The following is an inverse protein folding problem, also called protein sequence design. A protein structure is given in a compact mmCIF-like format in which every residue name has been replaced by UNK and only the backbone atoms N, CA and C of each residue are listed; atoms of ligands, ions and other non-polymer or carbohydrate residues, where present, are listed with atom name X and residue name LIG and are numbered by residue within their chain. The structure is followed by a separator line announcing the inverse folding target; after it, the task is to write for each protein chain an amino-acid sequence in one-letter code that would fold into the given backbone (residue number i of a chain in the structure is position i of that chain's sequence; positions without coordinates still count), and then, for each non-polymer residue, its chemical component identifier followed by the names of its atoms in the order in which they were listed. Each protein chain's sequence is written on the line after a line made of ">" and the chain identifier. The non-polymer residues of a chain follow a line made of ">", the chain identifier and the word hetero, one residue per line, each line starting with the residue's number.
data_IF_327996478307
#
_entry.id   IF_327996478307
#
_cell.length_a   1.000
_cell.length_b   1.000
_cell.length_c   1.000
_cell.angle_alpha   90.00
_cell.angle_beta   90.00
_cell.angle_gamma   90.00
#
_symmetry.space_group_name_H-M   'P 1'
#
loop_
_entity.id
_entity.type
_entity.pdbx_description
1 polymer ?
#
# COMPACT_ATOMS: atom_id res chain seq x y z
N UNK A 1 10.83 11.52 24.60
CA UNK A 1 10.92 10.25 25.46
C UNK A 1 10.07 9.12 24.07
N UNK A 2 10.94 8.71 23.65
CA UNK A 2 10.09 7.71 22.41
C UNK A 2 9.31 6.33 23.12
N UNK A 3 7.97 5.82 22.98
CA UNK A 3 7.34 5.26 23.52
C UNK A 3 7.91 3.85 23.21
N UNK A 4 8.33 3.85 24.72
CA UNK A 4 8.79 1.75 24.48
C UNK A 4 7.25 0.88 24.48
N UNK A 5 6.94 0.48 22.98
CA UNK A 5 6.30 -0.37 22.24
C UNK A 5 5.05 0.13 22.47
N UNK A 6 4.44 0.76 21.54
CA UNK A 6 2.86 0.55 21.14
C UNK A 6 2.63 -0.84 21.60
N UNK A 7 1.21 -1.17 22.24
CA UNK A 7 0.55 -2.39 22.58
C UNK A 7 -0.94 -2.04 21.98
N UNK A 8 -1.15 -2.56 20.55
CA UNK A 8 -2.14 -2.28 20.13
C UNK A 8 -3.90 -3.53 20.61
N UNK A 9 -4.49 -3.24 21.25
CA UNK A 9 -5.00 -4.31 21.44
C UNK A 9 -6.21 -3.94 20.94
N UNK A 10 -6.18 -5.30 20.20
CA UNK A 10 -7.53 -5.27 19.09
C UNK A 10 -8.80 -5.96 19.98
N UNK A 11 -9.85 -5.38 20.19
CA UNK A 11 -11.04 -6.01 20.99
C UNK A 11 -11.46 -7.24 20.11
N UNK A 12 -11.91 -8.44 20.31
CA UNK A 12 -12.34 -9.67 20.27
C UNK A 12 -13.87 -9.37 19.89
N UNK A 13 -13.73 -9.41 18.70
CA UNK A 13 -15.40 -9.38 17.57
C UNK A 13 -16.18 -10.80 17.95
N UNK A 14 -17.37 -10.28 18.61
CA UNK A 14 -18.64 -11.53 18.57
C UNK A 14 -18.74 -12.49 17.33
N UNK A 15 -18.97 -13.40 17.43
CA UNK A 15 -18.92 -14.41 16.48
C UNK A 15 -19.45 -13.69 15.10
N UNK A 16 -20.64 -13.26 15.54
CA UNK A 16 -21.68 -12.91 14.31
C UNK A 16 -20.95 -11.51 13.12
N UNK A 17 -20.73 -11.18 14.29
CA UNK A 17 -19.19 -9.44 14.01
C UNK A 17 -18.05 -9.44 13.29
N UNK A 18 -17.66 -11.52 12.92
CA UNK A 18 -15.94 -11.35 12.68
C UNK A 18 -16.12 -11.11 11.25
N UNK A 19 -16.82 -10.73 10.37
CA UNK A 19 -17.01 -10.44 9.23
C UNK A 19 -16.16 -9.03 8.84
N UNK A 20 -16.62 -8.01 9.96
CA UNK A 20 -15.84 -6.39 10.29
C UNK A 20 -14.30 -6.53 10.31
N UNK A 21 -13.82 -7.63 10.57
CA UNK A 21 -12.44 -7.25 10.67
C UNK A 21 -11.62 -7.41 9.19
N UNK A 22 -12.00 -8.54 8.53
CA UNK A 22 -11.92 -8.60 7.10
C UNK A 22 -12.41 -7.64 6.43
N UNK A 23 -13.64 -6.74 6.67
CA UNK A 23 -13.95 -5.75 6.03
C UNK A 23 -13.01 -4.62 6.37
N UNK A 24 -12.66 -4.26 7.41
CA UNK A 24 -11.93 -3.33 8.24
C UNK A 24 -10.52 -3.44 7.44
N UNK A 25 -9.71 -4.20 7.11
CA UNK A 25 -8.70 -4.67 6.64
C UNK A 25 -8.31 -4.61 5.07
N UNK A 26 -9.63 -4.62 4.37
CA UNK A 26 -9.53 -4.46 2.81
C UNK A 26 -9.74 -3.11 2.58
N UNK A 27 -8.64 -2.42 2.07
CA UNK A 27 -9.15 -0.58 1.70
C UNK A 27 -10.35 -0.60 0.92
N UNK A 28 -10.96 -1.59 0.05
CA UNK A 28 -12.04 -1.00 -0.92
C UNK A 28 -13.28 -0.40 -0.15
N UNK A 29 -13.51 -0.35 1.54
CA UNK A 29 -14.45 0.32 1.91
C UNK A 29 -14.13 2.01 1.68
N UNK A 30 -12.80 2.53 1.28
CA UNK A 30 -12.61 3.65 1.39
C UNK A 30 -13.48 4.33 -0.18
N UNK A 31 -13.70 3.34 -1.53
CA UNK A 31 -14.67 3.84 -2.15
C UNK A 31 -15.91 2.78 -2.36
N UNK A 32 -16.45 1.82 -1.30
CA UNK A 32 -17.22 1.14 -1.02
C UNK A 32 -18.37 1.63 -0.10
N UNK A 33 -19.77 2.64 -1.13
CA UNK A 33 -20.57 3.41 0.43
C UNK A 33 -20.94 2.14 1.07
N UNK A 34 -21.43 0.79 0.82
CA UNK A 34 -22.24 0.29 1.95
C UNK A 34 -21.29 -0.85 2.94
N UNK A 35 -20.34 -0.45 2.42
CA UNK A 35 -19.09 -1.21 3.81
C UNK A 35 -18.47 -0.09 4.40
N UNK A 36 -18.74 1.41 4.29
CA UNK A 36 -18.84 2.56 5.16
C UNK A 36 -19.65 2.75 5.70
N UNK A 37 -20.99 2.67 4.78
CA UNK A 37 -21.73 3.01 6.16
C UNK A 37 -22.63 1.54 7.42
N UNK A 38 -21.72 0.72 6.61
CA UNK A 38 -21.72 -0.23 8.21
C UNK A 38 -21.15 0.04 9.23
N UNK A 39 -19.86 0.69 8.85
CA UNK A 39 -18.91 1.03 10.35
C UNK A 39 -19.26 3.16 10.19
N UNK A 40 -20.25 3.39 9.55
CA UNK A 40 -21.34 4.60 10.59
C UNK A 40 -22.11 3.98 11.57
N UNK A 41 -22.81 2.99 11.00
CA UNK A 41 -23.27 2.21 11.82
C UNK A 41 -22.82 1.74 13.19
N UNK A 42 -21.96 1.17 13.04
CA UNK A 42 -20.91 0.84 14.43
C UNK A 42 -21.02 2.00 15.36
N UNK A 43 -20.51 2.96 14.93
CA UNK A 43 -20.48 4.61 16.03
C UNK A 43 -19.87 5.65 14.91
N UNK A 44 -20.61 6.31 14.51
CA UNK A 44 -20.51 7.80 13.73
C UNK A 44 -19.70 8.88 14.43
N UNK A 45 -19.96 8.83 15.77
CA UNK A 45 -18.89 9.98 16.10
C UNK A 45 -17.71 9.33 15.98
N UNK A 46 -16.93 8.04 16.80
CA UNK A 46 -15.90 7.33 16.52
C UNK A 46 -15.09 7.72 14.83
N UNK A 47 -16.07 7.24 14.35
CA UNK A 47 -15.89 7.30 12.32
C UNK A 47 -15.62 8.57 12.37
N UNK A 48 -16.64 9.81 12.96
CA UNK A 48 -15.89 11.33 12.33
C UNK A 48 -14.52 11.86 12.99
N UNK A 49 -14.54 11.06 14.56
CA UNK A 49 -13.15 11.38 15.43
C UNK A 49 -12.03 10.66 14.65
N UNK A 50 -12.04 9.46 14.38
CA UNK A 50 -11.53 8.41 14.01
C UNK A 50 -10.60 8.99 12.85
N UNK A 51 -11.07 9.48 11.70
CA UNK A 51 -10.54 10.14 10.62
C UNK A 51 -10.81 8.72 9.50
N UNK A 52 -12.34 8.51 9.63
CA UNK A 52 -12.77 7.51 8.89
C UNK A 52 -12.39 6.40 8.75
N UNK A 53 -11.90 5.83 9.92
CA UNK A 53 -10.84 4.77 9.60
C UNK A 53 -11.34 3.44 10.43
N UNK A 54 -12.64 2.49 9.48
CA UNK A 54 -12.90 1.08 10.51
C UNK A 54 -12.25 1.03 11.47
N UNK A 55 -10.85 0.35 11.52
CA UNK A 55 -10.24 0.05 12.53
C UNK A 55 -10.26 0.19 13.80
N UNK A 56 -10.14 1.75 13.68
CA UNK A 56 -10.62 2.85 14.98
C UNK A 56 -11.82 3.24 15.45
N UNK A 57 -12.62 2.50 14.53
CA UNK A 57 -14.50 2.85 15.08
C UNK A 57 -14.10 1.15 16.21
N UNK A 58 -13.76 0.26 15.22
CA UNK A 58 -13.86 -1.11 16.19
C UNK A 58 -12.86 -0.80 17.47
N UNK A 59 -12.19 -0.46 17.23
CA UNK A 59 -11.58 -0.43 19.02
C UNK A 59 -11.87 0.47 19.35
N UNK A 60 -12.61 1.53 19.38
CA UNK A 60 -13.35 2.79 19.79
C UNK A 60 -14.41 2.43 20.84
N UNK A 61 -15.39 1.58 20.31
CA UNK A 61 -16.76 0.87 19.97
C UNK A 61 -16.60 -0.08 21.23
N UNK A 62 -17.95 0.40 22.07
CA UNK A 62 -18.06 -0.54 23.75
C UNK A 62 -17.97 -1.89 23.33
N UNK A 63 -18.27 -2.90 24.02
CA UNK A 63 -18.68 -3.90 24.15
C UNK A 63 -20.15 -4.38 24.51
N UNK A 64 -20.81 -3.29 25.12
CA UNK A 64 -22.24 -3.19 24.93
C UNK A 64 -23.08 -2.94 23.28
N UNK A 65 -22.08 -2.05 22.82
CA UNK A 65 -22.48 -2.14 21.37
C UNK A 65 -22.19 -2.68 20.45
N UNK A 66 -21.52 -3.24 20.56
CA UNK A 66 -20.75 -4.72 19.39
C UNK A 66 -21.68 -5.65 20.17
N UNK A 67 -22.15 -6.04 21.17
CA UNK A 67 -23.12 -7.41 21.81
C UNK A 67 -24.62 -6.62 20.97
N UNK A 68 -25.47 -5.28 21.17
CA UNK A 68 -26.36 -5.66 20.82
C UNK A 68 -26.16 -5.58 19.04
N UNK A 69 -24.69 -5.23 18.46
CA UNK A 69 -25.17 -5.27 16.84
C UNK A 69 -25.14 -6.93 16.81
N UNK A 70 -24.85 -7.79 17.51
CA UNK A 70 -24.69 -8.84 16.99
C UNK A 70 -25.85 -9.85 17.67
N UNK A 71 -26.56 -9.22 17.73
CA UNK A 71 -27.93 -9.67 17.63
C UNK A 71 -29.43 -8.41 16.93
N UNK A 72 -28.72 -7.58 16.30
CA UNK A 72 -29.11 -6.78 15.70
C UNK A 72 -29.71 -7.42 13.93
N UNK A 73 -31.02 -8.29 13.65
CA UNK A 73 -31.09 -8.38 12.31
C UNK A 73 -30.84 -7.57 11.30
N UNK A 74 -31.11 -6.60 11.00
CA UNK A 74 -31.37 -5.26 10.07
C UNK A 74 -29.46 -5.18 10.54
N UNK A 75 -28.88 -5.01 10.84
CA UNK A 75 -27.12 -4.88 10.81
C UNK A 75 -26.79 -5.99 10.39
N UNK A 76 -26.91 -7.54 10.75
CA UNK A 76 -25.95 -8.32 10.59
C UNK A 76 -26.47 -8.96 8.89
N UNK A 77 -28.06 -8.44 8.69
CA UNK A 77 -28.12 -8.56 7.19
C UNK A 77 -27.11 -7.78 6.19
N UNK A 78 -26.93 -6.29 7.11
CA UNK A 78 -25.81 -5.44 5.72
C UNK A 78 -24.49 -6.34 5.88
N UNK A 79 -24.20 -6.24 6.78
CA UNK A 79 -23.25 -7.24 7.04
C UNK A 79 -22.90 -8.34 6.42
N UNK A 80 -23.31 -8.82 6.14
CA UNK A 80 -23.52 -10.38 5.51
C UNK A 80 -23.53 -10.00 3.79
N UNK A 81 -24.40 -9.08 3.46
CA UNK A 81 -24.43 -8.35 2.28
C UNK A 81 -22.90 -7.55 1.91
N UNK A 82 -22.46 -6.85 2.15
CA UNK A 82 -21.37 -6.25 2.59
C UNK A 82 -19.70 -7.17 2.32
N UNK A 83 -19.87 -8.21 2.90
CA UNK A 83 -19.01 -9.23 2.79
C UNK A 83 -19.17 -10.36 1.90
N UNK A 84 -20.61 -10.69 1.21
CA UNK A 84 -20.64 -11.24 0.12
C UNK A 84 -20.15 -10.38 -1.18
N UNK A 85 -21.09 -8.97 -1.09
CA UNK A 85 -20.01 -8.31 -2.16
C UNK A 85 -18.35 -7.97 -1.98
N UNK A 86 -17.71 -8.28 -1.23
CA UNK A 86 -16.27 -8.05 -0.98
C UNK A 86 -15.83 -9.29 -1.54
N UNK A 87 -16.27 -10.53 -1.43
CA UNK A 87 -16.18 -12.09 -1.87
C UNK A 87 -16.19 -12.05 -3.36
N UNK A 88 -17.39 -11.67 -3.80
CA UNK A 88 -17.74 -11.30 -4.99
C UNK A 88 -16.62 -10.68 -5.67
N UNK A 89 -16.54 -9.51 -5.33
CA UNK A 89 -15.61 -8.82 -5.61
C UNK A 89 -13.59 -9.12 -6.05
N UNK A 90 -13.40 -9.71 -4.98
CA UNK A 90 -12.20 -10.48 -4.99
C UNK A 90 -11.99 -11.85 -5.76
N UNK A 91 -13.10 -12.41 -5.86
CA UNK A 91 -13.09 -13.78 -6.59
C UNK A 91 -13.65 -13.84 -7.61
N UNK A 92 -14.45 -13.23 -8.52
CA UNK A 92 -14.83 -13.43 -10.22
C UNK A 92 -14.10 -12.43 -10.89
N UNK A 93 -13.89 -13.29 -12.05
CA UNK A 93 -13.20 -12.43 -13.02
C UNK A 93 -13.36 -11.16 -13.61
N UNK A 94 -13.08 -9.75 -13.43
CA UNK A 94 -12.50 -8.94 -13.80
C UNK A 94 -12.82 -8.75 -15.58
N UNK A 95 -12.96 -7.23 -16.32
CA UNK A 95 -12.46 -6.93 -17.30
C UNK A 95 -11.68 -7.08 -17.66
N UNK A 96 -10.40 -7.44 -16.92
CA UNK A 96 -8.83 -7.69 -17.45
C UNK A 96 -9.00 -9.23 -17.56
N UNK A 97 -9.46 -10.23 -16.83
CA UNK A 97 -9.40 -11.82 -17.11
C UNK A 97 -10.19 -11.87 -18.05
N UNK A 98 -11.50 -11.08 -18.32
CA UNK A 98 -12.22 -11.43 -19.44
C UNK A 98 -11.73 -11.12 -21.10
N UNK A 99 -11.03 -10.01 -21.08
CA UNK A 99 -10.08 -9.48 -22.52
C UNK A 99 -9.08 -10.36 -22.59
N UNK A 100 -8.49 -10.52 -21.77
CA UNK A 100 -7.08 -12.04 -21.86
C UNK A 100 -8.06 -12.98 -22.19
N UNK A 101 -8.79 -13.54 -22.08
CA UNK A 101 -9.40 -15.06 -22.27
C UNK A 101 -10.13 -14.70 -23.54
N UNK A 102 -10.37 -13.48 -23.58
CA UNK A 102 -10.65 -13.18 -25.43
C UNK A 102 -9.83 -13.46 -26.29
N UNK A 103 -8.45 -12.67 -26.18
CA UNK A 103 -7.79 -12.27 -27.02
C UNK A 103 -6.30 -13.99 -26.97
N UNK A 104 -6.68 -14.73 -26.04
CA UNK A 104 -5.72 -15.43 -25.96
C UNK A 104 -6.36 -17.04 -27.21
N UNK A 105 -7.05 -16.43 -27.65
CA UNK A 105 -7.78 -17.27 -28.90
C UNK A 105 -8.78 -18.62 -28.14
N UNK A 106 -8.74 -18.70 -26.92
CA UNK A 106 -8.63 -20.66 -26.31
C UNK A 106 -10.37 -20.25 -25.81
N UNK A 107 -10.87 -21.81 -26.83
CA UNK A 107 -11.95 -22.09 -27.05
C UNK A 107 -12.88 -21.82 -25.32
N UNK A 108 -14.17 -21.86 -25.67
CA UNK A 108 -15.02 -21.49 -24.70
C UNK A 108 -15.43 -22.53 -23.56
N UNK A 109 -14.39 -23.88 -23.45
CA UNK A 109 -14.37 -24.70 -22.15
C UNK A 109 -12.92 -24.48 -21.69
N UNK A 110 -11.94 -23.80 -22.39
CA UNK A 110 -10.66 -23.26 -21.57
C UNK A 110 -10.83 -22.11 -20.77
N UNK A 111 -11.68 -21.68 -21.41
CA UNK A 111 -11.60 -20.03 -20.33
C UNK A 111 -11.76 -20.17 -18.52
N UNK A 112 -11.77 -21.22 -18.09
CA UNK A 112 -11.67 -21.71 -16.70
C UNK A 112 -10.15 -21.98 -16.35
N UNK A 113 -9.28 -22.26 -17.34
CA UNK A 113 -7.99 -21.97 -17.49
C UNK A 113 -7.04 -21.10 -18.30
N UNK A 114 -7.35 -19.83 -18.10
CA UNK A 114 -6.48 -18.84 -18.06
C UNK A 114 -5.94 -18.68 -17.16
N UNK A 115 -4.59 -19.50 -16.67
CA UNK A 115 -3.72 -19.37 -15.81
C UNK A 115 -3.56 -17.67 -15.57
N UNK A 116 -4.34 -17.34 -14.11
CA UNK A 116 -3.72 -15.81 -14.17
C UNK A 116 -2.03 -15.87 -13.60
N UNK A 117 -1.48 -16.91 -13.47
CA UNK A 117 0.00 -17.11 -13.50
C UNK A 117 0.69 -16.33 -14.49
N UNK A 118 0.26 -16.48 -15.37
CA UNK A 118 0.67 -16.37 -16.95
C UNK A 118 0.43 -14.51 -17.28
N UNK A 119 -0.49 -13.94 -16.76
CA UNK A 119 -0.43 -12.67 -17.11
C UNK A 119 0.46 -11.65 -16.32
N UNK A 120 0.86 -10.72 -16.91
CA UNK A 120 2.29 -10.07 -16.75
C UNK A 120 2.25 -9.35 -15.55
N UNK A 121 2.44 -9.33 -14.41
CA UNK A 121 2.41 -8.91 -13.65
C UNK A 121 3.15 -6.97 -13.85
N UNK A 122 2.54 -6.16 -13.39
CA UNK A 122 3.02 -4.85 -13.45
C UNK A 122 3.41 -4.56 -11.94
N UNK A 123 4.48 -3.86 -11.57
CA UNK A 123 5.24 -3.53 -10.51
C UNK A 123 5.13 -1.41 -10.70
N UNK A 124 4.21 -1.19 -9.93
CA UNK A 124 3.80 -0.04 -9.88
C UNK A 124 4.86 0.92 -8.53
N UNK A 125 5.55 2.10 -8.90
CA UNK A 125 6.75 2.44 -7.75
C UNK A 125 6.00 3.89 -7.73
N UNK A 126 5.20 4.39 -6.54
CA UNK A 126 5.41 5.56 -6.24
C UNK A 126 5.99 6.26 -4.58
N UNK A 127 6.42 7.35 -4.58
CA UNK A 127 6.80 7.47 -3.05
C UNK A 127 5.86 7.71 -2.40
N UNK A 128 4.26 8.30 -3.08
CA UNK A 128 2.94 8.34 -2.42
C UNK A 128 2.05 7.55 -2.96
N UNK A 129 1.07 7.31 -1.85
CA UNK A 129 -0.04 6.68 -2.34
C UNK A 129 -1.41 7.17 -1.74
N UNK A 130 -2.70 8.06 -1.89
CA UNK A 130 -3.24 8.85 -1.26
C UNK A 130 -4.65 8.02 -1.27
N UNK A 131 -4.72 6.95 -0.94
CA UNK A 131 -5.94 5.67 -0.83
C UNK A 131 -7.14 6.62 -0.05
N UNK A 132 -6.56 6.54 1.50
CA UNK A 132 -7.14 7.37 2.62
C UNK A 132 -6.61 7.74 3.29
N UNK A 133 -7.60 8.37 4.32
CA UNK A 133 -6.61 9.50 5.29
C UNK A 133 -6.69 8.39 6.51
N UNK A 134 -6.75 7.11 6.82
CA UNK A 134 -6.98 6.08 7.27
C UNK A 134 -5.40 5.53 7.50
N UNK A 135 -4.71 5.95 6.01
CA UNK A 135 -3.51 5.77 5.62
C UNK A 135 -3.17 6.70 4.83
N UNK A 136 -2.35 7.84 5.74
CA UNK A 136 -2.21 8.81 5.20
C UNK A 136 -0.40 9.25 4.45
N UNK A 137 -0.54 8.04 3.52
CA UNK A 137 0.90 7.92 2.66
C UNK A 137 1.02 8.95 1.76
N UNK A 138 0.61 10.14 1.68
CA UNK A 138 0.76 11.15 0.84
C UNK A 138 0.51 12.14 1.08
N UNK A 139 0.65 13.21 0.48
CA UNK A 139 0.78 14.93 -0.12
C UNK A 139 0.00 15.50 -1.06
N UNK A 140 0.13 14.94 -2.13
CA UNK A 140 -0.38 15.96 -2.98
C UNK A 140 -1.40 14.92 -4.09
N UNK A 141 -0.94 15.47 -5.24
CA UNK A 141 -2.09 15.25 -6.60
C UNK A 141 -1.16 13.77 -7.32
N UNK A 142 0.05 13.60 -7.39
CA UNK A 142 1.04 12.76 -7.27
C UNK A 142 0.38 11.57 -6.93
N UNK A 143 0.35 11.67 -5.27
CA UNK A 143 -0.11 10.59 -4.59
C UNK A 143 -1.61 10.12 -4.68
N UNK A 144 -2.61 10.84 -4.86
CA UNK A 144 -4.03 11.01 -5.31
C UNK A 144 -4.04 9.93 -6.76
N UNK A 145 -3.21 10.63 -7.83
CA UNK A 145 -3.43 9.79 -9.11
C UNK A 145 -2.88 8.68 -8.80
N UNK A 146 -1.90 8.21 -7.90
CA UNK A 146 -0.96 7.35 -7.57
C UNK A 146 -2.33 5.85 -6.87
N UNK A 147 -3.21 6.80 -5.97
CA UNK A 147 -4.39 5.98 -4.91
C UNK A 147 -4.81 5.36 -6.16
N UNK A 148 -5.65 6.15 -6.89
CA UNK A 148 -6.58 6.10 -8.07
C UNK A 148 -6.59 4.99 -9.14
N UNK A 149 -4.89 5.13 -9.59
CA UNK A 149 -4.66 3.70 -10.53
C UNK A 149 -4.54 2.41 -9.44
N UNK A 150 -4.04 2.94 -8.63
CA UNK A 150 -4.69 1.28 -7.71
C UNK A 150 -5.88 0.80 -7.44
N UNK A 151 -6.69 1.86 -7.29
CA UNK A 151 -8.30 1.43 -7.54
C UNK A 151 -8.92 1.24 -8.31
N UNK A 152 -8.43 1.68 -9.55
CA UNK A 152 -9.38 1.45 -10.82
C UNK A 152 -8.18 -0.23 -11.37
N UNK A 153 -7.36 -0.03 -11.06
CA UNK A 153 -6.46 -1.66 -11.28
C UNK A 153 -7.42 -2.35 -10.43
N UNK A 154 -7.50 -2.14 -9.31
CA UNK A 154 -8.42 -3.51 -8.48
C UNK A 154 -9.60 -3.52 -8.98
N UNK A 155 -10.76 -2.59 -9.66
CA UNK A 155 -11.77 -2.70 -10.08
C UNK A 155 -11.70 -3.60 -11.41
N UNK A 156 -10.29 -3.22 -12.26
CA UNK A 156 -10.63 -3.91 -13.72
C UNK A 156 -9.67 -4.92 -14.15
N UNK A 157 -9.44 -5.33 -12.19
CA UNK A 157 -8.98 -6.68 -12.10
C UNK A 157 -7.18 -7.09 -12.55
N UNK A 158 -6.79 -5.84 -13.02
CA UNK A 158 -4.97 -5.81 -14.06
C UNK A 158 -4.33 -6.47 -13.03
N UNK A 159 -3.02 -7.13 -13.02
CA UNK A 159 -2.54 -7.88 -12.15
C UNK A 159 -1.32 -7.02 -11.90
N UNK A 160 -1.97 -5.86 -10.75
CA UNK A 160 -0.70 -4.91 -10.51
C UNK A 160 -0.61 -4.82 -9.01
N UNK A 161 0.89 -4.64 -8.84
CA UNK A 161 1.22 -4.81 -7.37
C UNK A 161 1.98 -2.97 -7.11
N UNK A 162 1.77 -2.55 -6.43
CA UNK A 162 2.31 -1.14 -5.91
C UNK A 162 3.86 -1.51 -4.88
N UNK A 163 4.48 -0.74 -4.67
CA UNK A 163 5.93 -0.55 -4.05
C UNK A 163 5.93 1.05 -3.29
N UNK A 164 6.06 1.16 -2.30
CA UNK A 164 6.36 2.21 -1.70
C UNK A 164 7.17 2.41 -0.34
N UNK A 165 7.21 3.43 0.45
CA UNK A 165 7.62 3.80 1.74
C UNK A 165 6.52 3.66 2.57
N UNK A 166 7.01 3.38 3.95
CA UNK A 166 5.92 3.57 4.78
C UNK A 166 6.56 4.62 5.72
N UNK A 167 5.88 6.53 5.56
CA UNK A 167 6.89 7.18 6.36
C UNK A 167 5.45 7.31 7.76
N UNK A 168 6.49 7.07 8.79
CA UNK A 168 6.24 6.96 10.28
C UNK A 168 5.38 8.40 10.67
N UNK A 169 5.81 9.45 9.94
CA UNK A 169 4.81 10.55 10.34
C UNK A 169 4.05 10.96 8.92
N UNK A 170 3.65 10.11 8.13
CA UNK A 170 3.15 10.73 6.78
C UNK A 170 3.59 11.89 5.73
N UNK A 171 2.83 13.20 5.54
CA UNK A 171 3.05 14.47 5.40
C UNK A 171 3.34 14.94 6.54
N UNK A 172 2.36 16.18 6.85
CA UNK A 172 1.65 17.37 7.97
C UNK A 172 0.35 16.88 8.11
N UNK A 173 -0.31 17.29 9.63
CA UNK A 173 -1.47 17.95 9.65
C UNK A 173 -1.55 19.17 10.31
N UNK A 174 -2.02 19.93 9.17
CA UNK A 174 -2.26 21.35 9.18
C UNK A 174 -3.54 22.07 10.30
N UNK A 175 -3.10 22.99 11.18
CA UNK A 175 -3.78 23.66 12.10
C UNK A 175 -3.83 25.18 11.61
N UNK A 176 -4.26 25.93 12.16
CA UNK A 176 -4.07 27.30 12.07
C UNK A 176 -4.01 28.09 13.68
N UNK A 177 -3.38 28.73 14.02
CA UNK A 177 -3.12 29.71 15.48
C UNK A 177 -4.34 30.57 15.10
N UNK A 178 -4.28 31.03 16.31
CA UNK A 178 -5.18 32.07 16.67
C UNK A 178 -4.59 33.53 15.78
N UNK A 179 -3.41 33.34 15.12
CA UNK A 179 -3.62 34.88 14.52
C UNK A 179 -3.57 34.34 13.08
N UNK A 180 -4.22 33.03 12.80
CA UNK A 180 -4.18 33.32 11.15
C UNK A 180 -2.87 31.99 10.39
N UNK A 181 -1.83 31.77 11.35
CA UNK A 181 -0.39 31.44 10.54
C UNK A 181 -0.56 29.78 11.20
N UNK A 182 -0.28 29.11 9.50
CA UNK A 182 0.12 27.73 9.35
C UNK A 182 0.91 27.15 10.43
N UNK A 183 0.32 26.04 11.36
CA UNK A 183 1.19 25.28 12.54
C UNK A 183 0.95 23.71 11.59
N UNK A 184 2.20 22.95 11.86
CA UNK A 184 2.47 21.95 10.80
C UNK A 184 2.59 20.60 12.61
N UNK A 185 2.06 19.71 12.62
CA UNK A 185 2.17 18.56 13.39
C UNK A 185 2.12 17.06 12.61
N UNK A 186 3.57 16.30 13.12
CA UNK A 186 3.81 15.32 12.35
C UNK A 186 3.49 14.10 13.20
N UNK A 187 2.10 14.01 13.71
CA UNK A 187 1.79 12.30 14.29
C UNK A 187 2.69 11.31 13.92
N UNK A 188 2.93 10.80 15.12
CA UNK A 188 3.02 8.77 14.86
C UNK A 188 2.04 8.29 14.69
N UNK A 189 3.07 7.87 13.28
CA UNK A 189 1.65 6.84 12.63
C UNK A 189 2.01 4.94 13.69
N UNK A 190 0.62 4.72 13.79
CA UNK A 190 1.23 3.13 14.34
C UNK A 190 0.68 2.38 13.12
N UNK A 191 1.40 1.51 12.17
CA UNK A 191 1.40 0.58 11.55
C UNK A 191 0.38 -0.58 11.75
N UNK A 192 0.51 -0.55 13.03
CA UNK A 192 -0.31 -2.26 13.57
C UNK A 192 -1.88 -1.72 14.08
N UNK A 193 -1.98 -0.37 14.49
CA UNK A 193 -3.43 0.41 14.22
C UNK A 193 -3.88 0.53 13.42
N UNK A 194 -3.22 0.31 12.10
CA UNK A 194 -3.58 0.57 10.67
C UNK A 194 -4.43 -0.81 9.88
N UNK A 195 -5.08 -0.26 8.63
CA UNK A 195 -4.94 -1.53 7.69
C UNK A 195 -3.69 -2.47 7.19
N UNK A 196 -2.37 -2.57 7.93
CA UNK A 196 -1.44 -3.34 7.48
C UNK A 196 -1.27 -3.81 8.30
N UNK A 197 -0.83 -5.21 7.17
CA UNK A 197 0.12 -6.71 7.64
C UNK A 197 1.14 -6.33 7.92
N UNK A 198 2.23 -6.78 8.42
CA UNK A 198 3.59 -7.12 8.51
C UNK A 198 3.50 -8.26 7.58
N UNK A 199 4.45 -8.14 6.59
CA UNK A 199 4.88 -9.52 5.98
C UNK A 199 5.96 -10.48 6.59
N UNK A 200 5.65 -11.16 7.36
CA UNK A 200 6.60 -11.75 8.76
C UNK A 200 7.78 -12.41 8.09
N UNK A 201 8.91 -12.65 8.14
CA UNK A 201 9.98 -12.75 8.06
C UNK A 201 10.86 -12.40 6.48
N UNK A 202 10.16 -11.58 6.24
CA UNK A 202 10.39 -10.76 4.58
C UNK A 202 10.93 -9.21 5.37
N UNK A 203 12.57 -9.38 4.87
CA UNK A 203 13.37 -8.78 5.28
C UNK A 203 14.55 -8.15 3.90
N UNK A 204 14.35 -7.28 3.81
CA UNK A 204 15.75 -6.60 2.70
C UNK A 204 16.98 -6.08 3.63
N UNK A 205 17.86 -6.37 2.54
CA UNK A 205 18.99 -5.26 3.53
C UNK A 205 19.57 -4.65 2.19
N UNK A 206 19.92 -3.81 2.17
CA UNK A 206 20.61 -2.85 1.06
C UNK A 206 22.08 -1.87 1.97
N UNK A 207 22.92 -1.27 1.49
CA UNK A 207 24.05 -0.10 1.34
C UNK A 207 22.91 1.29 1.13
N UNK A 208 24.02 1.99 2.12
CA UNK A 208 23.61 3.27 2.05
C UNK A 208 25.15 4.00 2.43
N UNK A 209 25.75 4.31 1.57
CA UNK A 209 27.19 4.84 1.40
C UNK A 209 28.09 4.24 2.65
N UNK A 210 28.20 2.91 2.62
CA UNK A 210 28.78 2.08 3.47
C UNK A 210 27.67 1.80 5.01
N UNK A 211 26.90 2.14 5.07
CA UNK A 211 25.92 1.65 5.90
C UNK A 211 24.79 0.94 5.88
N UNK A 212 24.65 -0.27 6.40
CA UNK A 212 23.80 -1.42 6.00
C UNK A 212 22.33 -1.00 6.55
N UNK A 213 21.10 -0.85 5.60
CA UNK A 213 20.33 -0.65 6.13
C UNK A 213 19.38 -1.52 6.06
N UNK A 214 18.38 -2.05 6.93
CA UNK A 214 17.82 -3.35 6.73
C UNK A 214 16.05 -2.71 6.96
N UNK A 215 15.39 -2.85 5.71
CA UNK A 215 14.23 -3.02 6.09
C UNK A 215 12.98 -3.93 6.37
N UNK A 216 11.87 -3.78 6.99
CA UNK A 216 10.97 -4.49 7.07
C UNK A 216 9.71 -4.61 5.67
N UNK A 217 8.83 -4.89 5.82
CA UNK A 217 7.29 -4.98 4.45
C UNK A 217 6.31 -4.84 5.25
N UNK A 218 5.36 -3.53 4.93
CA UNK A 218 4.51 -4.24 5.60
C UNK A 218 2.91 -3.76 3.93
N UNK A 219 2.29 -4.29 4.31
CA UNK A 219 1.08 -4.88 3.20
C UNK A 219 -0.07 -3.94 3.50
N UNK A 220 -0.60 -3.29 2.34
CA UNK A 220 -1.72 -2.85 2.87
C UNK A 220 -2.71 -3.34 1.52
N UNK A 221 -3.58 -3.95 1.32
CA UNK A 221 -5.01 -4.59 0.69
C UNK A 221 -5.86 -3.43 0.20
N UNK A 222 -5.16 -2.84 -1.18
CA UNK A 222 -5.86 -1.97 -1.85
C UNK A 222 -7.07 -2.76 -2.99
N UNK A 223 -8.11 -3.02 -2.56
CA UNK A 223 -9.02 -4.18 -2.99
C UNK A 223 -8.57 -5.05 -3.79
N UNK A 224 -8.39 -5.46 -4.89
CA UNK A 224 -7.58 -6.28 -5.19
C UNK A 224 -6.04 -6.52 -5.59
N UNK A 225 -5.55 -5.28 -5.44
CA UNK A 225 -4.23 -4.63 -5.53
C UNK A 225 -3.38 -4.55 -4.48
N UNK A 226 -2.19 -5.21 -4.06
CA UNK A 226 -1.39 -5.41 -3.31
C UNK A 226 -0.54 -4.07 -3.18
N UNK A 227 -0.89 -3.45 -2.05
CA UNK A 227 0.85 -2.03 -1.63
C UNK A 227 1.58 -2.57 -1.02
N UNK A 228 2.68 -2.62 -1.41
CA UNK A 228 3.64 -3.29 -0.04
C UNK A 228 4.84 -1.75 0.03
N UNK A 229 4.99 -1.39 1.40
CA UNK A 229 4.91 -0.07 1.38
C UNK A 229 6.63 -0.61 2.43
N UNK A 230 7.66 -0.55 2.26
CA UNK A 230 8.95 -0.99 2.87
C UNK A 230 8.99 0.43 4.02
N UNK A 231 9.93 -0.67 5.54
CA UNK A 231 9.97 0.56 6.79
C UNK A 231 11.10 0.21 7.17
N UNK A 232 11.57 1.41 7.53
CA UNK A 232 13.32 1.42 8.08
C UNK A 232 13.20 1.91 9.73
N UNK A 233 12.29 1.91 9.93
CA UNK A 233 11.73 2.02 11.35
C UNK A 233 12.29 1.04 12.62
N UNK A 234 12.88 0.25 12.18
CA UNK A 234 13.02 -1.05 12.60
C UNK A 234 14.18 -0.79 14.47
N UNK A 235 14.43 -1.31 15.02
CA UNK A 235 15.51 -1.83 16.63
C UNK A 235 16.44 -1.92 15.86
N UNK A 236 16.84 -2.95 15.22
CA UNK A 236 18.02 -3.41 14.21
C UNK A 236 18.80 -2.12 13.62
N UNK A 237 18.00 -1.06 12.71
CA UNK A 237 18.68 0.17 12.71
C UNK A 237 19.16 1.16 13.31
N UNK A 238 20.33 1.56 13.26
CA UNK A 238 20.43 2.61 14.21
C UNK A 238 19.86 3.96 13.61
N UNK A 239 19.60 4.96 14.71
CA UNK A 239 18.89 5.99 14.29
C UNK A 239 18.95 6.71 13.28
N UNK A 240 20.08 6.75 12.59
CA UNK A 240 19.96 7.51 11.21
C UNK A 240 19.30 6.76 10.50
N UNK A 241 19.69 5.26 10.03
CA UNK A 241 18.86 4.85 9.13
C UNK A 241 17.24 4.48 9.41
N UNK A 242 16.76 4.64 10.66
CA UNK A 242 15.43 4.96 11.09
C UNK A 242 14.45 5.64 10.20
N UNK A 243 15.31 6.92 10.29
CA UNK A 243 15.19 8.37 10.09
C UNK A 243 14.68 8.20 8.59
N UNK A 244 15.38 7.37 7.60
CA UNK A 244 15.00 7.11 6.59
C UNK A 244 13.34 7.25 5.89
N UNK A 245 12.96 6.66 6.65
CA UNK A 245 11.56 6.23 6.51
C UNK A 245 10.66 7.42 7.60
N UNK A 246 10.74 8.49 8.23
CA UNK A 246 10.78 9.36 8.87
C UNK A 246 9.37 9.91 8.26
N UNK A 247 9.08 11.03 7.30
CA UNK A 247 8.58 11.76 6.61
C UNK A 247 8.56 12.23 5.11
N UNK A 248 7.59 12.49 4.26
CA UNK A 248 7.54 12.01 2.95
C UNK A 248 7.84 13.62 2.95
N UNK A 249 8.99 13.81 1.98
CA UNK A 249 9.38 15.21 1.16
C UNK A 249 9.91 15.84 2.73
N UNK A 250 10.68 15.06 3.09
CA UNK A 250 11.36 15.50 4.45
C UNK A 250 12.88 15.77 4.00
N UNK A 251 13.74 16.21 4.76
CA UNK A 251 14.85 16.05 5.25
C UNK A 251 15.84 16.86 4.12
N UNK A 252 17.31 16.54 3.94
CA UNK A 252 17.96 17.62 2.61
C UNK A 252 17.95 17.04 1.70
N UNK A 253 19.07 16.93 0.35
CA UNK A 253 19.32 16.22 -0.92
C UNK A 253 19.54 14.67 -0.51
N UNK A 254 20.73 14.55 0.70
CA UNK A 254 21.32 13.16 0.67
C UNK A 254 20.44 12.30 1.35
N UNK A 255 19.23 12.64 2.20
CA UNK A 255 18.55 12.54 3.08
C UNK A 255 17.08 12.05 2.07
N UNK A 256 16.79 12.64 0.96
CA UNK A 256 16.08 12.43 0.01
C UNK A 256 16.92 11.16 -1.09
N UNK A 257 18.13 11.42 -1.44
CA UNK A 257 18.55 10.13 -1.62
C UNK A 257 18.56 8.95 -1.34
N UNK A 258 18.75 8.96 0.09
CA UNK A 258 18.63 7.60 0.39
C UNK A 258 17.36 7.08 0.09
N UNK A 259 15.75 7.58 0.95
CA UNK A 259 14.65 7.55 0.42
C UNK A 259 14.30 6.58 -1.19
N UNK A 260 14.98 7.92 -1.86
CA UNK A 260 14.84 7.00 -3.83
C UNK A 260 15.31 5.88 -3.76
N UNK A 261 17.02 5.23 -3.13
CA UNK A 261 17.61 4.37 -3.29
C UNK A 261 16.90 3.08 -2.17
N UNK A 262 16.15 3.49 -1.50
CA UNK A 262 15.14 2.46 -0.53
C UNK A 262 14.36 1.94 -1.20
N UNK A 263 13.63 2.92 -2.10
CA UNK A 263 12.16 2.83 -2.71
C UNK A 263 12.29 2.02 -3.88
N UNK A 264 13.91 2.42 -4.52
CA UNK A 264 14.04 1.93 -6.38
C UNK A 264 14.87 0.35 -5.93
N UNK A 265 15.85 0.37 -5.18
CA UNK A 265 16.82 -0.77 -5.36
C UNK A 265 16.09 -1.67 -4.35
N UNK A 266 15.51 -0.71 -3.07
CA UNK A 266 15.00 -1.91 -2.14
C UNK A 266 13.45 -2.56 -2.38
N UNK A 267 12.73 -1.80 -2.99
CA UNK A 267 11.65 -2.04 -3.59
C UNK A 267 11.83 -3.52 -4.74
N UNK A 268 12.83 -3.32 -5.63
CA UNK A 268 13.41 -4.70 -6.49
C UNK A 268 13.62 -5.54 -5.39
N UNK A 269 14.22 -5.51 -4.36
CA UNK A 269 14.38 -6.79 -3.71
C UNK A 269 13.45 -7.12 -2.93
N UNK A 270 12.61 -6.18 -2.41
CA UNK A 270 11.49 -6.74 -1.58
C UNK A 270 10.14 -7.01 -2.91
N UNK A 271 10.20 -7.05 -3.66
CA UNK A 271 9.43 -8.12 -5.16
C UNK A 271 10.03 -9.23 -4.80
N UNK A 272 11.69 -9.53 -4.79
CA UNK A 272 11.94 -10.89 -5.11
C UNK A 272 11.72 -11.22 -3.53
N UNK A 273 12.36 -10.92 -2.41
CA UNK A 273 11.45 -11.76 -1.20
C UNK A 273 10.44 -11.78 -0.95
N UNK A 274 9.68 -11.49 -1.58
CA UNK A 274 8.02 -11.99 -1.47
C UNK A 274 7.87 -12.89 -2.44
N UNK A 275 8.47 -12.95 -3.66
CA UNK A 275 8.43 -14.09 -4.63
C UNK A 275 7.41 -13.69 -5.61
N UNK A 276 7.52 -12.02 -6.04
CA UNK A 276 6.59 -11.51 -7.04
C UNK A 276 7.77 -11.33 -8.44
N UNK A 277 7.63 -12.23 -9.31
CA UNK A 277 7.87 -11.55 -10.57
C UNK A 277 7.03 -11.21 -11.36
N UNK A 278 7.84 -9.57 -11.41
CA UNK A 278 7.20 -8.82 -12.59
C UNK A 278 7.76 -8.69 -13.76
N UNK A 279 7.13 -8.05 -14.81
CA UNK A 279 7.56 -8.00 -16.19
C UNK A 279 7.57 -6.17 -16.41
N UNK A 280 6.64 -5.62 -16.09
CA UNK A 280 6.07 -4.47 -16.33
C UNK A 280 6.77 -3.40 -14.87
N UNK A 281 7.80 -2.75 -15.06
CA UNK A 281 7.84 -1.37 -14.22
C UNK A 281 7.82 -0.46 -14.46
N UNK A 282 6.80 0.20 -13.82
CA UNK A 282 5.90 1.56 -13.91
C UNK A 282 6.45 2.49 -12.81
N UNK A 283 7.28 3.77 -13.16
CA UNK A 283 8.05 4.65 -11.92
C UNK A 283 6.84 5.49 -12.28
N UNK A 284 6.10 6.77 -11.14
CA UNK A 284 5.54 7.52 -10.84
C UNK A 284 6.39 8.71 -10.77
N UNK A 285 6.79 8.80 -11.66
CA UNK A 285 8.24 10.12 -11.54
C UNK A 285 9.76 9.70 -11.18
N UNK A 286 10.53 10.59 -11.17
CA UNK A 286 11.88 10.46 -10.74
C UNK A 286 12.15 9.15 -9.56
N UNK A 287 11.63 9.38 -8.33
CA UNK A 287 11.28 9.01 -7.39
C UNK A 287 12.00 7.30 -6.94
N UNK A 288 12.17 6.59 -7.69
CA UNK A 288 12.27 5.32 -7.79
C UNK A 288 13.08 5.10 -9.19
N UNK A 289 14.23 5.83 -9.49
CA UNK A 289 14.40 5.89 -11.08
C UNK A 289 15.83 4.74 -10.29
N UNK A 290 16.31 4.64 -9.33
CA UNK A 290 17.19 3.54 -9.42
C UNK A 290 17.12 2.28 -9.23
N UNK A 291 15.70 1.93 -9.35
CA UNK A 291 15.05 0.58 -9.71
C UNK A 291 15.68 0.20 -11.09
N UNK A 292 16.05 0.98 -12.13
CA UNK A 292 16.47 1.21 -13.56
C UNK A 292 17.86 0.12 -13.21
N UNK A 293 18.57 0.79 -11.96
CA UNK A 293 19.98 0.30 -12.12
C UNK A 293 20.21 -1.03 -11.33
N UNK A 294 18.93 -1.36 -9.89
CA UNK A 294 19.26 -2.42 -9.38
C UNK A 294 18.43 -3.52 -10.84
N UNK A 295 18.10 -3.18 -11.28
CA UNK A 295 17.39 -4.24 -12.41
C UNK A 295 18.72 -4.40 -13.22
N UNK A 296 19.68 -3.56 -13.83
CA UNK A 296 20.65 -3.91 -14.80
C UNK A 296 21.49 -4.68 -13.75
N UNK A 297 22.13 -4.49 -12.68
CA UNK A 297 22.79 -5.34 -11.41
C UNK A 297 22.45 -6.39 -11.34
N UNK A 298 20.99 -6.90 -11.51
CA UNK A 298 20.60 -8.23 -11.46
C UNK A 298 20.79 -9.28 -12.88
N UNK A 299 20.46 -8.52 -13.68
CA UNK A 299 20.22 -9.23 -15.07
C UNK A 299 22.35 -9.64 -15.46
N UNK A 300 22.88 -8.57 -15.00
CA UNK A 300 24.46 -8.69 -15.07
C UNK A 300 24.74 -9.57 -14.34
N UNK A 301 24.69 -9.75 -12.85
CA UNK A 301 25.14 -10.59 -11.95
C UNK A 301 24.23 -12.05 -11.48
N UNK A 302 23.31 -12.50 -12.23
CA UNK A 302 22.35 -13.31 -12.12
C UNK A 302 22.38 -14.15 -13.53
N UNK A 303 22.14 -13.18 -14.74
CA UNK A 303 21.70 -14.13 -15.59
C UNK A 303 23.08 -13.79 -16.93
N UNK A 304 24.01 -13.48 -16.10
CA UNK A 304 25.77 -13.34 -17.11
C UNK A 304 25.46 -12.30 -18.51
N UNK A 305 24.71 -11.42 -18.57
CA UNK A 305 24.27 -10.42 -19.41
C UNK A 305 25.62 -9.37 -19.00
N UNK A 306 25.75 -8.73 -20.19
CA UNK A 306 26.47 -7.76 -20.78
C UNK A 306 25.56 -6.41 -19.85
N UNK A 307 26.70 -5.08 -19.66
CA UNK A 307 25.92 -3.94 -19.50
C UNK A 307 24.76 -3.53 -20.61
N UNK A 308 25.01 -3.80 -21.80
CA UNK A 308 24.29 -3.48 -22.92
C UNK A 308 23.28 -4.30 -23.49
N UNK A 309 23.14 -5.80 -22.80
CA UNK A 309 22.06 -6.45 -23.45
C UNK A 309 21.35 -6.22 -21.91
N UNK A 310 21.86 -5.70 -20.26
CA UNK A 310 21.24 -5.69 -19.27
C UNK A 310 20.60 -4.06 -19.43
N UNK A 311 20.53 -3.36 -19.85
CA UNK A 311 19.79 -1.98 -20.12
C UNK A 311 19.16 -2.34 -21.62
N UNK A 312 19.40 -3.03 -22.23
CA UNK A 312 18.15 -3.32 -23.34
C UNK A 312 16.84 -4.53 -23.04
N UNK A 313 17.51 -5.16 -21.63
CA UNK A 313 16.06 -6.06 -21.59
C UNK A 313 15.76 -4.86 -20.25
N UNK A 314 16.07 -4.33 -19.54
CA UNK A 314 15.48 -3.39 -18.58
C UNK A 314 14.86 -2.34 -19.13
N UNK A 315 14.73 -1.99 -20.31
CA UNK A 315 14.03 -1.06 -21.21
C UNK A 315 12.47 -1.44 -21.73
N UNK A 316 13.07 -2.71 -22.21
CA UNK A 316 12.09 -3.02 -22.80
C UNK A 316 10.33 -3.65 -21.95
N UNK A 317 10.60 -3.95 -20.20
CA UNK A 317 9.82 -3.75 -19.59
C UNK A 317 9.83 -2.68 -18.70
N UNK A 318 10.36 -1.25 -18.78
CA UNK A 318 10.42 -0.02 -18.23
C UNK A 318 8.77 0.98 -19.06
N UNK A 319 8.35 1.53 -17.67
CA UNK A 319 6.90 2.89 -18.24
C UNK A 319 7.96 3.93 -17.30
N UNK A 320 7.86 4.96 -17.37
CA UNK A 320 7.71 6.21 -17.20
C UNK A 320 7.16 7.06 -16.93
N UNK A 321 6.44 7.87 -16.01
CA UNK A 321 5.46 8.87 -16.20
C UNK A 321 6.40 10.00 -15.73
N UNK A 322 6.13 11.42 -16.07
CA UNK A 322 6.19 12.67 -16.07
C UNK A 322 5.06 13.50 -15.83
N UNK A 323 4.86 14.35 -14.52
CA UNK A 323 3.75 15.04 -14.15
C UNK A 323 4.21 16.50 -14.47
N UNK A 324 5.49 16.67 -14.49
CA UNK A 324 5.98 17.96 -14.39
C UNK A 324 6.59 18.30 -16.07
N UNK A 325 5.71 19.35 -16.60
CA UNK A 325 5.70 19.66 -17.68
C UNK A 325 7.49 20.98 -17.96
N UNK A 326 7.80 20.97 -17.06
CA UNK A 326 9.09 21.66 -16.61
C UNK A 326 10.34 21.46 -16.20
N UNK A 327 11.89 21.57 -16.50
CA UNK A 327 12.78 21.10 -16.52
C UNK A 327 13.32 21.11 -14.54
N UNK A 328 12.39 21.57 -14.13
CA UNK A 328 12.90 22.16 -12.53
C UNK A 328 12.58 21.23 -11.74
N UNK A 329 11.60 20.43 -12.08
CA UNK A 329 11.03 19.38 -10.85
C UNK A 329 11.74 17.84 -11.08
#
# INVERSE_FOLDING_TARGET
>A
MKALKSFTVRPQLPAPLAALDRLSSNLRWSWDRPTRELFIMVDSQAWDEGGHDPRRVLAEASTERLLQLSTDPVFLERLAAADAALSAYLDLPRWYQQVAAQNSGLNSDARAEFDSNKAATIAYFSPEFGISEAVPQYSGGLGILAGDHLKAASDLGVPLVAIGLFYRHGYFRQSLSVDGWQQERFPDLDPHAMALELCDGVRITLDLAGETLTAQVWKATVGRTPLYMLDADIPENPESLQLVTDRLYGGDVEHRLRQEILLGVGGIRALRALGIEAEVFHTNEGHAGFLGLERIRKHMSSDGLSFDQALAAVRAGAVFTTHTPVPAG
#
